data_IF_307978867154
#
_entry.id   IF_307978867154
#
_cell.length_a   1.000
_cell.length_b   1.000
_cell.length_c   1.000
_cell.angle_alpha   90.00
_cell.angle_beta   90.00
_cell.angle_gamma   90.00
#
_symmetry.space_group_name_H-M   'P 1'
#
loop_
_entity.id
_entity.type
_entity.pdbx_description
1 polymer ?
#
# COMPACT_ATOMS: atom_id res chain seq x y z
N UNK A 1 4.67 26.73 1.44
CA UNK A 1 3.36 26.98 1.03
C UNK A 1 2.82 27.95 1.78
N UNK A 2 1.90 29.23 1.07
CA UNK A 2 1.65 30.18 2.02
C UNK A 2 0.34 29.69 2.83
N UNK A 3 0.25 30.02 4.42
CA UNK A 3 -0.63 29.60 5.40
C UNK A 3 -2.03 29.47 4.62
N UNK A 4 -2.56 30.30 4.01
CA UNK A 4 -3.78 29.94 3.61
C UNK A 4 -4.16 28.40 2.54
N UNK A 5 -3.04 27.81 2.09
CA UNK A 5 -2.84 26.81 1.45
C UNK A 5 -2.77 25.78 2.02
N UNK A 6 -2.18 26.27 3.33
CA UNK A 6 -2.28 24.59 4.52
C UNK A 6 -3.60 24.47 4.83
N UNK A 7 -4.41 25.66 5.14
CA UNK A 7 -5.61 25.35 5.71
C UNK A 7 -7.07 25.10 4.65
N UNK A 8 -6.68 25.28 3.99
CA UNK A 8 -7.45 25.16 2.48
C UNK A 8 -7.50 22.98 2.40
N UNK A 9 -6.44 23.10 2.29
CA UNK A 9 -6.06 21.17 2.20
C UNK A 9 -6.76 20.52 3.24
N UNK A 10 -6.18 21.19 4.83
CA UNK A 10 -6.59 20.90 6.06
C UNK A 10 -8.07 20.54 5.87
N UNK A 11 -9.04 21.52 5.54
CA UNK A 11 -10.46 21.64 5.33
C UNK A 11 -11.42 20.89 3.88
N UNK A 12 -10.80 20.62 2.97
CA UNK A 12 -10.77 19.53 2.22
C UNK A 12 -10.50 18.15 2.47
N UNK A 13 -9.44 17.81 3.67
CA UNK A 13 -9.42 16.60 4.00
C UNK A 13 -10.17 15.95 5.16
N UNK A 14 -10.80 17.17 5.54
CA UNK A 14 -11.81 16.69 6.50
C UNK A 14 -13.26 16.63 5.41
N UNK A 15 -13.34 16.91 4.84
CA UNK A 15 -14.69 17.18 4.09
C UNK A 15 -14.81 15.87 2.75
N UNK A 16 -13.42 15.23 2.65
CA UNK A 16 -13.78 14.51 1.77
C UNK A 16 -13.79 12.86 2.71
N UNK A 17 -14.90 11.72 2.00
CA UNK A 17 -15.58 10.73 2.41
C UNK A 17 -13.76 9.70 2.26
N UNK A 18 -13.50 9.96 0.89
CA UNK A 18 -12.34 9.55 1.21
C UNK A 18 -10.82 9.10 1.98
N UNK A 19 -11.14 9.95 2.79
CA UNK A 19 -9.99 10.27 3.55
C UNK A 19 -10.69 9.19 5.13
N UNK A 20 -11.84 8.63 4.77
CA UNK A 20 -12.24 7.64 5.68
C UNK A 20 -11.89 6.32 5.20
N UNK A 21 -12.27 6.57 3.22
CA UNK A 21 -12.85 4.69 2.63
C UNK A 21 -11.27 4.65 2.69
N UNK A 22 -10.41 5.27 1.82
CA UNK A 22 -8.80 4.56 1.42
C UNK A 22 -7.93 4.19 2.23
N UNK A 23 -7.76 4.24 3.64
CA UNK A 23 -7.47 3.74 5.22
C UNK A 23 -7.80 2.64 5.04
N UNK A 24 -9.49 2.41 4.73
CA UNK A 24 -9.61 0.99 5.18
C UNK A 24 -9.13 -0.16 3.97
N UNK A 25 -8.90 0.47 3.19
CA UNK A 25 -8.51 -0.41 1.71
C UNK A 25 -7.02 -0.89 2.34
N UNK A 26 -6.45 0.42 2.45
CA UNK A 26 -4.75 0.49 2.58
C UNK A 26 -4.54 -0.67 3.78
N UNK A 27 -5.81 -0.49 4.90
CA UNK A 27 -5.28 -1.42 6.23
C UNK A 27 -5.47 -2.86 5.94
N UNK A 28 -6.61 -2.87 5.06
CA UNK A 28 -7.06 -4.16 4.87
C UNK A 28 -6.15 -4.85 3.96
N UNK A 29 -5.34 -4.26 2.77
CA UNK A 29 -4.78 -4.94 1.83
C UNK A 29 -3.34 -5.45 2.72
N UNK A 30 -2.65 -4.81 3.85
CA UNK A 30 -1.52 -4.99 4.36
C UNK A 30 -1.90 -6.10 5.46
N UNK A 31 -3.08 -6.17 5.93
CA UNK A 31 -3.54 -7.63 6.38
C UNK A 31 -3.52 -8.66 5.92
N UNK A 32 -4.77 -8.57 4.69
CA UNK A 32 -4.38 -9.86 3.44
C UNK A 32 -2.81 -10.19 3.24
N UNK A 33 -1.88 -9.19 3.37
CA UNK A 33 -0.55 -9.04 2.86
C UNK A 33 -0.30 -10.30 3.86
N UNK A 34 -0.63 -10.08 5.02
CA UNK A 34 0.51 -11.30 6.05
C UNK A 34 -0.21 -12.54 6.38
N UNK A 35 -1.58 -12.40 6.09
CA UNK A 35 -2.23 -13.52 6.08
C UNK A 35 -1.86 -14.55 4.84
N UNK A 36 -1.78 -13.91 3.50
CA UNK A 36 -1.06 -14.72 2.49
C UNK A 36 0.71 -14.66 2.16
N UNK A 37 0.89 -13.86 3.09
CA UNK A 37 2.57 -14.78 3.65
C UNK A 37 2.49 -16.16 4.00
N UNK A 38 1.16 -15.94 5.52
CA UNK A 38 1.39 -17.14 6.39
C UNK A 38 0.97 -18.25 4.83
N UNK A 39 -0.19 -18.25 4.03
CA UNK A 39 -0.16 -19.31 3.68
C UNK A 39 0.68 -19.84 2.55
N UNK A 40 1.88 -18.60 1.93
CA UNK A 40 2.76 -19.11 1.38
C UNK A 40 3.38 -20.28 1.99
N UNK A 41 3.91 -19.42 3.54
CA UNK A 41 4.95 -20.57 4.16
C UNK A 41 4.60 -21.81 4.89
N UNK A 42 2.78 -22.09 5.10
CA UNK A 42 2.06 -23.08 5.35
C UNK A 42 2.21 -23.95 3.99
N UNK A 43 2.42 -23.42 2.65
CA UNK A 43 2.38 -24.37 1.42
C UNK A 43 3.94 -24.93 1.63
N UNK A 44 5.12 -24.01 1.90
CA UNK A 44 6.20 -24.68 1.66
C UNK A 44 6.68 -25.40 2.65
N UNK A 45 5.45 -25.62 3.62
CA UNK A 45 5.47 -26.71 4.72
C UNK A 45 4.62 -27.95 4.48
N UNK A 46 3.78 -28.14 3.28
CA UNK A 46 3.10 -29.12 2.64
C UNK A 46 1.78 -28.75 3.63
N UNK A 47 1.40 -27.98 4.53
CA UNK A 47 0.04 -27.86 5.39
C UNK A 47 -0.67 -27.47 4.41
N UNK A 48 -1.11 -26.75 3.30
CA UNK A 48 -2.05 -25.94 2.62
C UNK A 48 -1.68 -25.90 0.90
N UNK A 49 -2.47 -26.49 0.40
CA UNK A 49 -2.46 -26.49 -1.42
C UNK A 49 -2.04 -24.70 -1.99
N UNK A 50 -1.55 -25.23 -2.70
CA UNK A 50 -1.20 -23.95 -3.91
C UNK A 50 -2.37 -22.85 -4.04
N UNK A 51 -3.30 -23.79 -4.01
CA UNK A 51 -4.75 -22.87 -4.74
C UNK A 51 -5.37 -21.96 -3.60
N UNK A 52 -5.07 -22.48 -2.36
CA UNK A 52 -5.17 -21.47 -1.40
C UNK A 52 -4.31 -20.36 -1.16
N UNK A 53 -2.89 -20.59 -1.60
CA UNK A 53 -1.95 -19.68 -1.63
C UNK A 53 -2.50 -18.15 -2.74
N UNK A 54 -2.54 -18.93 -3.59
CA UNK A 54 -2.96 -18.23 -5.06
C UNK A 54 -4.34 -17.79 -4.86
N UNK A 55 -5.40 -17.77 -3.94
CA UNK A 55 -6.63 -17.49 -3.69
C UNK A 55 -6.47 -16.26 -2.77
N UNK A 56 -5.79 -15.92 -1.85
CA UNK A 56 -5.46 -15.18 -1.06
C UNK A 56 -4.97 -13.86 -1.56
N UNK A 57 -3.75 -14.48 -2.32
CA UNK A 57 -3.02 -13.24 -3.30
C UNK A 57 -4.34 -12.78 -4.26
N UNK A 58 -4.83 -13.35 -4.66
CA UNK A 58 -6.17 -12.37 -5.60
C UNK A 58 -6.92 -11.23 -4.37
N UNK A 59 -6.91 -11.72 -3.05
CA UNK A 59 -7.66 -10.93 -2.78
C UNK A 59 -7.08 -9.98 -2.09
N UNK A 60 -5.61 -10.20 -2.06
CA UNK A 60 -4.34 -9.13 -1.06
C UNK A 60 -4.75 -8.21 -2.55
N UNK A 61 -4.42 -8.58 -3.80
CA UNK A 61 -4.24 -7.90 -4.99
C UNK A 61 -5.88 -7.16 -5.10
N UNK A 62 -6.84 -7.87 -5.15
CA UNK A 62 -8.10 -6.40 -5.28
C UNK A 62 -8.47 -5.86 -4.30
N UNK A 63 -7.88 -5.97 -2.99
CA UNK A 63 -8.01 -4.78 -1.64
C UNK A 63 -7.12 -4.11 -2.25
N UNK A 64 -5.49 -4.40 -2.73
CA UNK A 64 -4.81 -3.29 -3.42
C UNK A 64 -5.07 -2.41 -4.49
N UNK A 65 -5.93 -3.25 -5.63
CA UNK A 65 -6.35 -2.35 -6.35
C UNK A 65 -7.48 -1.37 -6.01
N UNK A 66 -8.28 -1.57 -5.10
CA UNK A 66 -9.53 -0.76 -4.26
C UNK A 66 -8.70 0.38 -3.21
N UNK A 67 -7.53 0.18 -3.03
CA UNK A 67 -6.60 1.13 -2.21
C UNK A 67 -6.14 2.06 -3.10
N UNK A 68 -5.46 1.70 -4.58
CA UNK A 68 -5.28 2.49 -5.57
C UNK A 68 -6.14 3.34 -6.21
N UNK A 69 -7.74 2.63 -6.25
CA UNK A 69 -8.58 3.62 -6.51
C UNK A 69 -8.71 4.83 -5.54
N UNK A 70 -9.18 4.08 -4.43
CA UNK A 70 -9.61 5.14 -3.29
C UNK A 70 -8.47 6.02 -3.18
N UNK A 71 -7.26 6.02 -2.80
CA UNK A 71 -6.08 7.07 -3.19
C UNK A 71 -5.89 7.83 -3.84
N UNK A 72 -6.38 7.66 -5.18
CA UNK A 72 -6.87 8.46 -7.09
C UNK A 72 -7.81 9.46 -6.24
N UNK A 73 -9.13 9.03 -5.85
CA UNK A 73 -10.16 9.93 -5.61
C UNK A 73 -9.50 10.76 -4.33
N UNK A 74 -8.40 10.26 -3.47
CA UNK A 74 -8.45 11.20 -2.29
C UNK A 74 -7.54 12.08 -2.65
N UNK A 75 -6.71 12.00 -3.47
CA UNK A 75 -5.90 12.76 -3.93
C UNK A 75 -6.13 13.92 -4.62
N UNK A 76 -7.23 13.43 -5.96
CA UNK A 76 -8.05 14.42 -6.40
C UNK A 76 -8.96 15.34 -5.38
N UNK A 77 -9.33 14.92 -4.60
CA UNK A 77 -10.35 15.67 -4.00
C UNK A 77 -9.37 16.71 -3.33
N UNK A 78 -8.42 16.19 -2.48
CA UNK A 78 -7.84 16.95 -1.46
C UNK A 78 -6.42 18.22 -2.60
N UNK A 79 -6.14 17.50 -2.98
CA UNK A 79 -4.89 17.82 -4.03
C UNK A 79 -5.08 18.77 -5.27
N UNK A 80 -6.35 18.39 -6.31
CA UNK A 80 -6.62 18.56 -7.58
C UNK A 80 -5.70 17.70 -8.45
N UNK A 81 -4.75 16.73 -7.45
CA UNK A 81 -4.57 16.12 -8.65
C UNK A 81 -4.64 14.52 -8.92
N UNK A 82 -4.79 13.08 -9.92
CA UNK A 82 -4.97 11.95 -9.83
C UNK A 82 -4.18 10.96 -9.47
N UNK A 83 -3.37 11.40 -9.57
CA UNK A 83 -2.39 10.89 -8.81
C UNK A 83 -1.02 11.26 -8.62
N UNK A 84 -0.01 10.92 -8.26
CA UNK A 84 1.40 11.75 -8.15
C UNK A 84 1.44 13.13 -7.90
N UNK A 85 0.75 13.57 -6.50
CA UNK A 85 0.63 14.72 -6.21
C UNK A 85 2.29 14.86 -5.36
N UNK A 86 2.96 15.74 -5.81
CA UNK A 86 4.32 16.37 -4.84
C UNK A 86 4.21 15.54 -3.64
N UNK A 87 3.12 15.71 -2.72
CA UNK A 87 3.45 15.22 -1.47
C UNK A 87 3.44 13.61 -1.43
N UNK A 88 2.95 12.82 -2.27
CA UNK A 88 2.79 11.58 -2.35
C UNK A 88 3.56 10.58 -3.40
N UNK A 89 4.72 11.51 -4.12
CA UNK A 89 5.06 10.77 -5.13
C UNK A 89 6.00 9.51 -4.77
N UNK A 90 6.62 9.80 -4.16
CA UNK A 90 7.25 7.88 -3.83
C UNK A 90 6.50 7.25 -3.71
N UNK A 91 5.63 7.22 -2.83
CA UNK A 91 4.66 6.10 -2.24
C UNK A 91 4.20 5.69 -3.87
N UNK A 92 3.03 6.82 -4.81
CA UNK A 92 2.37 6.70 -5.90
C UNK A 92 3.54 5.16 -6.90
N UNK A 93 4.92 5.81 -6.87
CA UNK A 93 6.00 5.05 -7.58
C UNK A 93 5.92 3.86 -6.84
N UNK A 94 6.12 4.08 -5.69
CA UNK A 94 6.53 2.35 -4.71
C UNK A 94 5.41 1.82 -4.68
N UNK A 95 4.23 2.41 -5.16
CA UNK A 95 3.18 1.38 -4.97
C UNK A 95 2.92 0.91 -6.35
N UNK A 96 3.22 1.55 -7.53
CA UNK A 96 3.27 1.00 -8.89
C UNK A 96 4.20 0.25 -9.18
N UNK A 97 5.17 0.13 -8.56
CA UNK A 97 6.27 -0.82 -8.65
C UNK A 97 5.53 -1.96 -8.28
N UNK A 98 5.23 -2.09 -7.20
CA UNK A 98 4.29 -2.96 -6.44
C UNK A 98 3.59 -4.15 -7.15
N UNK A 99 2.76 -2.82 -7.80
CA UNK A 99 1.42 -3.39 -9.12
C UNK A 99 2.07 -4.43 -9.86
N UNK A 100 2.84 -4.18 -10.57
CA UNK A 100 3.57 -4.35 -11.67
C UNK A 100 4.69 -5.60 -11.20
N UNK A 101 5.04 -5.74 -9.81
CA UNK A 101 5.23 -7.30 -9.39
C UNK A 101 3.84 -8.13 -9.08
N UNK A 102 2.96 -7.74 -9.13
CA UNK A 102 1.75 -8.63 -8.93
C UNK A 102 1.10 -9.10 -10.18
N UNK A 103 1.16 -8.11 -11.12
CA UNK A 103 0.73 -8.26 -12.39
C UNK A 103 1.96 -9.47 -13.13
N UNK A 104 2.75 -9.55 -12.50
CA UNK A 104 4.05 -9.89 -13.28
C UNK A 104 3.78 -11.66 -12.81
N UNK A 105 3.74 -11.91 -10.80
CA UNK A 105 3.07 -13.05 -10.83
C UNK A 105 1.79 -13.52 -11.70
N UNK A 106 0.93 -12.51 -11.84
CA UNK A 106 -0.42 -13.42 -12.45
C UNK A 106 0.35 -13.60 -13.90
N UNK A 107 0.66 -13.02 -14.47
CA UNK A 107 0.83 -13.51 -15.72
C UNK A 107 1.84 -14.63 -15.69
N UNK A 108 2.99 -14.80 -14.95
CA UNK A 108 3.48 -15.97 -14.86
C UNK A 108 2.76 -17.92 -14.02
N UNK A 109 1.68 -17.39 -13.78
CA UNK A 109 0.44 -17.80 -13.53
C UNK A 109 -0.40 -18.38 -14.17
N UNK A 110 -0.58 -17.50 -15.58
CA UNK A 110 -1.52 -17.83 -16.51
C UNK A 110 -0.40 -18.47 -17.32
N UNK A 111 0.64 -18.02 -17.71
CA UNK A 111 1.45 -18.74 -18.57
C UNK A 111 2.16 -19.76 -18.85
N UNK A 112 2.37 -19.93 -17.31
CA UNK A 112 3.38 -20.89 -16.72
C UNK A 112 3.50 -21.68 -15.56
N UNK A 113 2.00 -22.26 -15.06
CA UNK A 113 1.66 -22.60 -13.79
C UNK A 113 1.86 -23.96 -13.97
N UNK A 114 2.54 -24.50 -14.56
CA UNK A 114 3.63 -26.24 -14.89
C UNK A 114 4.88 -25.89 -14.12
N UNK A 115 5.24 -24.88 -14.43
CA UNK A 115 6.86 -24.51 -13.60
C UNK A 115 6.21 -23.79 -12.46
N UNK A 116 6.45 -24.65 -11.54
CA UNK A 116 5.79 -24.34 -9.99
C UNK A 116 7.19 -23.60 -9.70
N UNK A 117 8.60 -23.61 -9.73
CA UNK A 117 9.46 -23.17 -8.91
C UNK A 117 9.40 -21.49 -9.95
N UNK A 118 9.28 -21.64 -11.06
CA UNK A 118 9.45 -20.03 -11.32
C UNK A 118 7.90 -18.89 -10.68
N UNK A 119 6.98 -19.85 -10.46
CA UNK A 119 5.22 -19.52 -9.76
C UNK A 119 6.06 -18.80 -8.43
N UNK A 120 6.25 -19.81 -7.55
CA UNK A 120 6.86 -19.65 -6.36
C UNK A 120 7.98 -18.52 -6.34
N UNK A 121 9.20 -18.75 -6.98
CA UNK A 121 10.13 -17.57 -6.91
C UNK A 121 9.57 -16.00 -7.68
N UNK A 122 8.43 -16.12 -8.40
CA UNK A 122 8.17 -14.49 -8.90
C UNK A 122 6.66 -14.02 -7.42
N UNK A 123 6.23 -15.46 -6.55
CA UNK A 123 5.72 -14.67 -5.75
C UNK A 123 6.52 -14.59 -4.81
N UNK A 124 7.52 -14.54 -4.48
CA UNK A 124 8.70 -14.40 -3.38
C UNK A 124 9.16 -12.99 -3.47
N UNK A 125 9.05 -12.52 -4.81
CA UNK A 125 9.81 -11.53 -5.19
C UNK A 125 8.96 -10.58 -4.98
N UNK A 126 7.60 -10.80 -5.40
CA UNK A 126 6.49 -9.83 -5.08
C UNK A 126 6.41 -9.62 -3.60
N UNK A 127 5.96 -10.33 -2.60
CA UNK A 127 6.59 -10.47 -1.38
C UNK A 127 7.71 -9.49 -0.83
N UNK A 128 8.67 -9.89 -1.78
CA UNK A 128 9.84 -8.92 -0.85
C UNK A 128 9.48 -7.68 -1.31
N UNK A 129 8.98 -7.08 -3.04
CA UNK A 129 9.17 -5.80 -2.84
C UNK A 129 8.25 -5.59 -1.92
N UNK A 130 7.04 -6.09 -2.42
CA UNK A 130 5.73 -5.42 -0.98
C UNK A 130 5.94 -5.03 0.30
N UNK A 131 6.81 -6.04 0.97
CA UNK A 131 7.60 -5.83 2.45
C UNK A 131 8.42 -4.44 2.12
N UNK A 132 9.51 -4.38 1.47
CA UNK A 132 9.92 -3.10 1.32
C UNK A 132 9.06 -1.70 1.34
N UNK A 133 8.44 -1.75 0.65
CA UNK A 133 6.99 -0.50 0.35
C UNK A 133 6.46 -0.42 1.94
N UNK A 134 6.13 -1.46 2.10
CA UNK A 134 5.66 -1.42 3.96
C UNK A 134 6.97 -1.11 4.84
N UNK A 135 7.66 -1.63 4.51
CA UNK A 135 8.86 -0.46 5.27
C UNK A 135 9.20 0.65 5.05
N UNK A 136 9.03 1.35 4.12
CA UNK A 136 9.27 2.59 3.81
C UNK A 136 8.13 3.38 4.10
N UNK A 137 6.65 3.16 4.12
CA UNK A 137 5.97 3.70 4.78
C UNK A 137 5.28 4.26 5.88
N UNK A 138 6.00 2.67 6.57
CA UNK A 138 5.95 2.91 8.47
C UNK A 138 7.29 3.55 8.57
N UNK A 139 8.38 3.87 8.01
CA UNK A 139 9.73 5.11 8.55
C UNK A 139 9.22 6.21 7.94
N UNK A 140 8.47 6.66 7.13
CA UNK A 140 7.85 7.74 6.81
C UNK A 140 6.90 8.05 7.46
N UNK A 141 6.05 7.51 8.04
CA UNK A 141 4.83 7.76 9.34
C UNK A 141 5.64 8.47 10.26
N UNK A 142 6.36 7.32 10.84
CA UNK A 142 7.29 7.20 12.14
C UNK A 142 8.25 9.05 12.27
N UNK A 143 9.09 9.41 10.77
CA UNK A 143 9.62 10.76 10.71
C UNK A 143 8.45 11.67 10.73
N UNK A 144 7.31 11.70 10.42
CA UNK A 144 6.12 12.93 10.13
C UNK A 144 5.88 13.11 11.50
N UNK A 145 5.65 12.17 12.17
CA UNK A 145 5.22 11.93 13.50
C UNK A 145 6.23 12.68 14.53
N UNK A 146 7.55 12.56 14.34
CA UNK A 146 8.74 12.97 15.24
C UNK A 146 9.31 14.45 15.09
N UNK A 147 8.77 14.65 13.60
CA UNK A 147 8.68 16.24 13.12
C UNK A 147 7.91 17.10 13.81
N UNK A 148 6.83 16.49 13.51
CA UNK A 148 5.09 17.31 14.16
C UNK A 148 5.46 17.09 15.44
N UNK A 149 5.93 16.21 16.13
CA UNK A 149 6.20 16.26 17.90
C UNK A 149 7.23 17.76 18.34
N UNK A 150 8.09 17.62 17.81
CA UNK A 150 9.33 18.29 17.69
C UNK A 150 8.83 19.88 17.33
N UNK A 151 8.04 20.19 16.53
CA UNK A 151 7.53 21.17 16.19
C UNK A 151 6.48 21.76 17.08
N UNK A 152 5.59 21.26 17.75
CA UNK A 152 4.70 21.35 18.32
C UNK A 152 5.28 21.86 20.26
N UNK A 153 6.15 21.02 19.90
CA UNK A 153 7.56 21.35 21.67
C UNK A 153 7.84 22.63 21.31
N UNK A 154 9.14 22.93 19.62
CA UNK A 154 9.05 24.23 19.69
C UNK A 154 7.89 25.36 20.20
N UNK A 155 7.39 24.96 19.69
CA UNK A 155 6.04 26.43 19.56
C UNK A 155 5.63 26.41 21.15
N UNK A 156 5.90 25.80 21.95
CA UNK A 156 4.89 25.48 23.95
C UNK A 156 3.74 25.33 23.25
N UNK A 157 2.96 24.48 22.56
CA UNK A 157 1.54 24.18 22.16
C UNK A 157 1.60 22.57 23.21
N UNK A 158 2.79 21.78 22.90
CA UNK A 158 2.72 20.54 23.82
C UNK A 158 2.46 21.10 25.53
N UNK A 159 0.87 20.68 26.02
CA UNK A 159 0.57 20.55 27.27
C UNK A 159 0.69 19.15 27.93
#
# INVERSE_FOLDING_TARGET
MPEGSVLAVRDRRKASIWTIVHPIFAIGQMFAFFVSVGYFVAYLRGAVSYDAVHASVLVKIALMVGAVLTGSFWERDVFGYWWFAPEFLIEDVMTLIVFMFQLAYLGVVAFHRDNMPAVLLMLGIAYAVYAINVAQYIHRTQRQKQETQAAEKMLGIAA
#
